data_IF_486106074581
#
_entry.id   IF_486106074581
#
_cell.length_a   1.000
_cell.length_b   1.000
_cell.length_c   1.000
_cell.angle_alpha   90.00
_cell.angle_beta   90.00
_cell.angle_gamma   90.00
#
_symmetry.space_group_name_H-M   'P 1'
#
loop_
_entity.id
_entity.type
_entity.pdbx_description
1 polymer ?
#
# COMPACT_ATOMS: atom_id res chain seq x y z
N UNK A 1 7.97 -6.33 0.29
CA UNK A 1 8.03 -4.86 0.68
C UNK A 1 8.30 -3.88 -1.07
N UNK A 2 8.20 -2.27 -0.80
CA UNK A 2 8.06 -1.40 -2.18
C UNK A 2 9.35 -1.42 -2.41
N UNK A 3 10.65 -1.58 -1.42
CA UNK A 3 12.23 -1.50 -2.03
C UNK A 3 12.74 -3.02 -2.93
N UNK A 4 12.08 -3.76 -3.13
CA UNK A 4 12.48 -5.05 -3.48
C UNK A 4 12.96 -4.83 -4.99
N UNK A 5 14.05 -5.08 -5.20
CA UNK A 5 14.40 -5.22 -6.57
C UNK A 5 13.31 -5.73 -7.71
N UNK A 6 12.32 -6.83 -7.58
CA UNK A 6 11.31 -6.84 -8.39
C UNK A 6 10.21 -5.54 -9.02
N UNK A 7 10.57 -4.66 -7.79
CA UNK A 7 9.37 -3.56 -8.84
C UNK A 7 10.73 -2.72 -9.52
N UNK A 8 11.71 -2.85 -9.89
CA UNK A 8 12.52 -2.15 -11.16
C UNK A 8 11.83 -1.85 -11.96
N UNK A 9 11.70 -0.92 -12.63
CA UNK A 9 10.94 -0.92 -14.12
C UNK A 9 9.64 -0.74 -14.12
N UNK A 10 9.08 -1.44 -12.84
CA UNK A 10 7.33 -1.07 -12.62
C UNK A 10 6.75 0.31 -13.32
N UNK A 11 6.03 0.05 -14.33
CA UNK A 11 4.75 1.06 -14.65
C UNK A 11 4.24 1.61 -13.96
N UNK A 12 3.52 0.34 -13.16
CA UNK A 12 1.95 0.24 -12.32
C UNK A 12 2.00 0.98 -11.34
N UNK A 13 0.86 1.81 -11.00
CA UNK A 13 0.87 2.04 -9.68
C UNK A 13 1.20 1.72 -8.27
N UNK A 14 1.46 1.98 -7.29
CA UNK A 14 1.62 1.50 -5.81
C UNK A 14 0.47 0.50 -5.88
N UNK A 15 -0.95 1.03 -5.69
CA UNK A 15 -2.38 0.10 -5.64
C UNK A 15 -2.82 0.52 -6.52
N UNK A 16 -3.23 -0.38 -7.33
CA UNK A 16 -4.50 -0.80 -9.04
C UNK A 16 -5.69 0.05 -7.95
N UNK A 17 -6.23 0.75 -9.06
CA UNK A 17 -7.46 1.45 -8.40
C UNK A 17 -7.53 2.52 -6.92
N UNK A 18 -6.23 2.64 -6.53
CA UNK A 18 -5.76 3.77 -4.94
C UNK A 18 -6.23 5.21 -6.55
N UNK A 19 -6.75 6.30 -5.76
CA UNK A 19 -7.28 7.72 -5.71
C UNK A 19 -6.34 8.65 -5.73
N UNK A 20 -5.15 8.01 -4.84
CA UNK A 20 -4.43 9.06 -4.10
C UNK A 20 -3.37 9.98 -4.88
N UNK A 21 -2.70 10.96 -4.50
CA UNK A 21 -1.90 11.69 -5.57
C UNK A 21 -0.48 10.83 -5.88
N UNK A 22 -0.26 10.31 -4.90
CA UNK A 22 1.17 9.02 -5.40
C UNK A 22 0.67 8.42 -6.48
N UNK A 23 -0.26 7.04 -6.42
CA UNK A 23 -0.98 6.29 -7.17
C UNK A 23 -1.39 6.83 -8.44
N UNK A 24 -2.19 8.44 -8.72
CA UNK A 24 -2.28 8.83 -10.41
C UNK A 24 -1.12 8.89 -10.67
N UNK A 25 -0.11 9.50 -9.97
CA UNK A 25 1.03 9.91 -10.79
C UNK A 25 2.48 9.65 -10.97
N UNK A 26 2.49 8.78 -10.18
CA UNK A 26 3.80 7.97 -9.90
C UNK A 26 3.43 6.20 -10.09
N UNK A 27 4.60 5.73 -11.05
CA UNK A 27 5.04 4.05 -10.64
C UNK A 27 5.63 3.85 -9.66
N UNK A 28 5.08 2.78 -9.29
CA UNK A 28 5.89 2.21 -8.54
C UNK A 28 7.31 1.55 -8.30
N UNK A 29 8.04 1.81 -9.86
CA UNK A 29 9.30 1.53 -10.09
C UNK A 29 10.12 2.61 -9.82
N UNK A 30 9.68 3.95 -9.88
CA UNK A 30 9.70 5.56 -9.86
C UNK A 30 10.09 5.77 -8.33
N UNK A 31 8.73 5.25 -7.60
CA UNK A 31 9.05 5.32 -6.65
C UNK A 31 9.96 4.66 -5.51
N UNK A 32 10.67 3.22 -5.72
CA UNK A 32 11.30 2.19 -5.69
C UNK A 32 13.02 3.06 -5.92
N UNK A 33 12.74 3.83 -7.40
CA UNK A 33 14.16 4.48 -7.58
C UNK A 33 14.82 5.74 -6.34
N UNK A 34 13.57 6.56 -6.10
CA UNK A 34 14.06 7.53 -5.03
C UNK A 34 14.13 6.86 -3.66
N UNK A 35 13.74 5.49 -3.67
CA UNK A 35 14.35 5.41 -2.47
C UNK A 35 15.51 4.59 -2.42
N UNK A 36 16.05 4.49 -4.16
CA UNK A 36 17.37 3.54 -3.96
C UNK A 36 18.43 4.38 -4.22
N UNK A 37 18.01 6.18 -4.43
CA UNK A 37 18.76 7.05 -4.67
C UNK A 37 18.72 8.01 -3.18
N UNK A 38 18.01 7.32 -2.55
CA UNK A 38 18.09 8.01 -1.18
C UNK A 38 17.37 9.08 -0.95
N UNK A 39 16.31 9.76 -1.98
CA UNK A 39 15.78 10.93 -1.94
C UNK A 39 13.77 10.64 -1.07
N UNK A 40 14.15 11.95 -0.07
CA UNK A 40 12.61 12.26 1.01
C UNK A 40 11.57 12.17 -0.10
N UNK A 41 11.24 12.59 -1.33
CA UNK A 41 10.23 12.29 -1.80
C UNK A 41 9.67 11.27 -2.03
N UNK A 42 10.41 9.90 -2.10
CA UNK A 42 9.96 8.50 -1.77
C UNK A 42 9.63 8.18 -0.72
N UNK A 43 9.88 9.08 0.53
CA UNK A 43 9.24 8.58 1.88
C UNK A 43 7.51 9.60 1.51
N UNK A 44 7.59 10.66 1.23
CA UNK A 44 6.61 11.33 0.86
C UNK A 44 5.50 11.07 1.13
N UNK A 45 6.15 10.35 -0.69
CA UNK A 45 4.80 9.98 -1.96
C UNK A 45 4.12 8.43 -1.35
N UNK A 46 5.09 7.76 -0.38
CA UNK A 46 4.67 6.84 0.25
C UNK A 46 3.59 6.78 1.47
N UNK A 47 4.14 8.05 2.14
CA UNK A 47 2.96 8.60 3.32
C UNK A 47 1.68 9.29 2.68
N UNK A 48 1.80 9.93 1.92
CA UNK A 48 0.33 10.05 0.80
C UNK A 48 -0.35 9.18 0.72
N UNK A 49 0.25 7.79 0.02
CA UNK A 49 -0.76 6.94 -0.61
C UNK A 49 -1.05 6.29 1.12
N UNK A 50 -0.10 5.76 2.09
CA UNK A 50 -0.73 5.08 3.39
C UNK A 50 -2.03 5.86 4.06
N UNK A 51 -1.64 7.07 3.87
CA UNK A 51 -3.23 7.93 4.59
C UNK A 51 -4.04 7.60 4.34
N UNK A 52 -4.06 8.12 2.84
CA UNK A 52 -5.03 7.61 1.66
C UNK A 52 -6.00 6.13 2.20
N UNK A 53 -5.17 5.25 2.11
CA UNK A 53 -5.55 4.01 2.41
C UNK A 53 -6.15 3.20 3.84
N UNK A 54 -5.35 4.01 5.13
CA UNK A 54 -5.97 4.39 6.17
C UNK A 54 -7.27 4.81 6.31
N UNK A 55 -7.58 6.11 5.65
CA UNK A 55 -8.85 6.74 5.71
C UNK A 55 -10.00 5.78 5.01
N UNK A 56 -9.40 5.24 3.70
CA UNK A 56 -10.59 4.38 2.90
C UNK A 56 -10.68 3.59 4.18
N UNK A 57 -9.86 2.37 4.82
CA UNK A 57 -9.82 1.66 5.32
C UNK A 57 -10.84 1.97 6.78
N UNK A 58 -10.83 2.93 7.51
CA UNK A 58 -11.37 3.03 8.38
C UNK A 58 -12.82 4.06 8.03
N UNK A 59 -12.88 4.21 7.10
CA UNK A 59 -14.31 4.93 6.62
C UNK A 59 -15.53 3.25 6.00
N UNK A 60 -14.54 2.08 5.82
CA UNK A 60 -15.36 0.86 5.59
C UNK A 60 -15.39 0.59 6.66
N UNK A 61 -14.68 0.29 7.33
CA UNK A 61 -15.04 0.01 9.39
C UNK A 61 -15.83 0.54 9.83
N UNK A 62 -16.10 1.63 9.74
CA UNK A 62 -17.34 2.71 10.64
C UNK A 62 -18.74 1.70 9.59
N UNK A 63 -18.46 1.65 8.32
CA UNK A 63 -19.79 1.58 7.84
C UNK A 63 -20.37 -0.05 8.01
N UNK A 64 -19.01 -0.66 8.10
CA UNK A 64 -19.14 -2.33 8.54
C UNK A 64 -19.59 -2.44 9.92
N UNK A 65 -19.28 -1.57 11.12
CA UNK A 65 -19.90 -1.63 11.84
C UNK A 65 -21.17 -1.31 12.04
N UNK A 66 -21.79 0.04 11.76
CA UNK A 66 -23.08 0.63 11.58
C UNK A 66 -24.03 -0.39 10.66
N UNK A 67 -23.70 -0.98 10.01
CA UNK A 67 -24.55 -2.15 9.19
C UNK A 67 -24.54 -4.02 9.70
N UNK A 68 -23.65 -4.10 10.67
CA UNK A 68 -23.16 -4.97 11.28
C UNK A 68 -22.78 -6.15 10.46
N UNK A 69 -21.87 -5.56 9.21
CA UNK A 69 -21.20 -6.59 8.12
C UNK A 69 -20.14 -6.47 9.00
N UNK A 70 -19.26 -6.59 9.88
CA UNK A 70 -17.87 -6.64 10.18
C UNK A 70 -17.35 -8.04 9.61
N UNK A 71 -17.92 -9.12 10.21
CA UNK A 71 -17.17 -10.50 9.39
C UNK A 71 -17.06 -10.69 7.75
N UNK A 72 -18.16 -9.79 7.20
CA UNK A 72 -17.72 -9.95 5.74
C UNK A 72 -16.55 -9.46 5.20
N UNK A 73 -16.62 -7.89 6.21
CA UNK A 73 -15.26 -6.53 5.88
C UNK A 73 -13.79 -7.55 6.12
N UNK A 74 -14.27 -8.28 7.56
CA UNK A 74 -13.07 -9.47 7.77
C UNK A 74 -12.18 -10.20 6.70
N UNK A 75 -13.45 -11.15 6.10
CA UNK A 75 -12.89 -11.93 5.00
C UNK A 75 -12.66 -11.81 3.90
N UNK A 76 -13.20 -10.02 3.21
CA UNK A 76 -13.11 -9.27 2.00
C UNK A 76 -11.23 -9.12 2.61
N UNK A 77 -10.97 -8.23 3.83
CA UNK A 77 -9.52 -7.91 4.15
C UNK A 77 -8.90 -9.12 3.78
N UNK A 78 -8.86 -10.27 4.46
CA UNK A 78 -8.20 -11.41 4.67
C UNK A 78 -7.95 -12.12 3.03
N UNK A 79 -8.52 -12.12 2.14
CA UNK A 79 -8.88 -11.71 0.86
C UNK A 79 -7.48 -11.14 0.07
N UNK A 80 -7.88 -10.35 0.27
CA UNK A 80 -7.03 -9.29 -0.26
C UNK A 80 -5.52 -8.30 -0.21
N UNK A 81 -5.53 -8.66 1.42
CA UNK A 81 -4.04 -9.42 2.17
C UNK A 81 -4.45 -10.44 3.08
N UNK A 82 -3.50 -11.37 2.47
CA UNK A 82 -3.18 -12.35 3.18
C UNK A 82 -1.54 -12.33 3.42
N UNK A 83 -2.13 -12.73 4.68
CA UNK A 83 -0.83 -12.45 6.38
C UNK A 83 0.85 -12.40 5.38
N UNK A 84 1.57 -11.77 5.36
CA UNK A 84 2.80 -12.15 5.11
C UNK A 84 3.17 -12.49 6.42
N UNK A 85 3.67 -13.85 6.68
CA UNK A 85 4.34 -14.34 7.29
C UNK A 85 6.10 -14.07 7.53
N UNK A 86 6.74 -13.11 7.99
CA UNK A 86 7.91 -12.44 8.03
C UNK A 86 9.24 -13.20 8.84
N UNK A 87 9.05 -14.73 8.41
CA UNK A 87 9.81 -15.45 8.83
C UNK A 87 11.06 -15.77 8.30
N UNK A 88 11.20 -15.28 6.94
CA UNK A 88 12.31 -15.68 6.23
C UNK A 88 13.20 -14.08 6.38
N UNK A 89 14.67 -14.28 6.69
CA UNK A 89 15.37 -14.11 6.27
C UNK A 89 16.27 -12.52 6.50
N UNK A 90 17.13 -11.96 7.59
CA UNK A 90 18.39 -11.41 7.01
C UNK A 90 17.96 -9.79 6.96
N UNK A 91 18.45 -9.24 8.09
CA UNK A 91 19.39 -7.38 8.31
C UNK A 91 20.54 -8.11 8.74
N UNK A 92 21.36 -8.14 7.32
CA UNK A 92 22.79 -8.17 7.76
C UNK A 92 22.76 -6.13 7.55
#
# INVERSE_FOLDING_TARGET
>A
RLRNARHRGSREPVEPGCDCYCCKNFTRGYIRHLFAVGEATGALLLSIHNLRFMSRLTAELRNAVEQKRLAELREKLRSAYPGHDDRDGTHG
#
